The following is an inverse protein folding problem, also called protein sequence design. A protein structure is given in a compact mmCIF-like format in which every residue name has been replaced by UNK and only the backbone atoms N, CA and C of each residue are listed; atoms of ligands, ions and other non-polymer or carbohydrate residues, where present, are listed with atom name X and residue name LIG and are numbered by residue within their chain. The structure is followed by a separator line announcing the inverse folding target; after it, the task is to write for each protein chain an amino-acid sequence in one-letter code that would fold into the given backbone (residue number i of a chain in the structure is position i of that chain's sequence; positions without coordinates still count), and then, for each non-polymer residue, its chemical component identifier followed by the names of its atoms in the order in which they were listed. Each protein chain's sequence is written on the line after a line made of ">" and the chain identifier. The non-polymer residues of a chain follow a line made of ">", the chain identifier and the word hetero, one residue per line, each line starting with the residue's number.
data_IF_747921831379
#
_entry.id   IF_747921831379
#
_cell.length_a   1.000
_cell.length_b   1.000
_cell.length_c   1.000
_cell.angle_alpha   90.00
_cell.angle_beta   90.00
_cell.angle_gamma   90.00
#
_symmetry.space_group_name_H-M   'P 1'
#
loop_
_entity.id
_entity.type
_entity.pdbx_description
1 polymer ?
#
# COMPACT_ATOMS: atom_id res chain seq x y z
N UNK A 1 -1.27 -1.93 11.48
CA UNK A 1 -0.42 -3.19 10.80
C UNK A 1 1.00 -1.81 11.07
N UNK A 2 1.75 -2.62 12.24
CA UNK A 2 3.43 -2.27 12.13
C UNK A 2 4.06 -3.20 11.15
N UNK A 3 4.60 -2.41 10.48
CA UNK A 3 6.37 -2.87 9.82
C UNK A 3 7.12 -2.80 10.42
N UNK A 4 8.33 -4.06 10.75
CA UNK A 4 9.10 -3.75 11.17
C UNK A 4 10.46 -4.33 10.70
N UNK A 5 11.98 -4.83 10.71
CA UNK A 5 12.46 -5.53 10.07
C UNK A 5 12.55 -6.69 10.69
N UNK A 6 12.80 -8.25 10.07
CA UNK A 6 13.02 -9.42 10.14
C UNK A 6 14.08 -9.89 11.53
N UNK A 7 15.32 -9.24 11.54
CA UNK A 7 16.10 -8.95 12.69
C UNK A 7 15.15 -8.73 13.90
N UNK A 8 14.53 -7.95 14.07
CA UNK A 8 13.80 -7.42 15.62
C UNK A 8 12.20 -8.43 15.89
N UNK A 9 12.29 -9.45 14.97
CA UNK A 9 11.15 -10.68 15.72
C UNK A 9 11.71 -10.99 17.12
N UNK A 10 12.95 -11.13 17.40
CA UNK A 10 12.98 -11.32 18.99
C UNK A 10 12.86 -10.66 19.63
N UNK A 11 12.80 -9.17 19.48
CA UNK A 11 11.94 -8.08 20.49
C UNK A 11 10.42 -8.14 20.65
N UNK A 12 9.77 -8.80 19.83
CA UNK A 12 8.25 -9.30 20.51
C UNK A 12 8.01 -10.20 21.54
N UNK A 13 9.04 -10.86 21.82
CA UNK A 13 8.93 -12.07 23.14
C UNK A 13 8.77 -10.76 24.56
N UNK A 14 9.24 -10.04 24.42
CA UNK A 14 9.08 -8.70 25.50
C UNK A 14 7.70 -7.87 25.14
N UNK A 15 6.92 -7.92 24.90
CA UNK A 15 5.65 -7.66 24.66
C UNK A 15 4.79 -8.14 24.63
N UNK A 16 3.80 -7.65 25.87
CA UNK A 16 2.76 -8.51 26.52
C UNK A 16 1.38 -9.12 25.22
N UNK A 17 1.10 -9.94 25.51
CA UNK A 17 0.54 -10.95 24.32
C UNK A 17 -1.09 -10.62 23.87
N UNK A 18 -1.76 -9.53 25.05
CA UNK A 18 -2.63 -8.64 24.86
C UNK A 18 -2.85 -7.46 23.50
N UNK A 19 -1.19 -7.13 23.65
CA UNK A 19 -0.99 -6.00 22.71
C UNK A 19 -0.35 -6.57 21.58
N UNK A 20 0.13 -7.94 21.01
CA UNK A 20 0.29 -8.60 20.31
C UNK A 20 -0.97 -9.35 19.86
N UNK A 21 -1.96 -9.42 20.85
CA UNK A 21 -2.83 -10.22 19.97
C UNK A 21 -3.87 -9.10 18.85
N UNK A 22 -3.92 -7.59 19.70
CA UNK A 22 -4.79 -6.69 19.21
C UNK A 22 -4.10 -5.80 17.48
N UNK A 23 -2.61 -6.24 17.34
CA UNK A 23 -1.85 -5.81 16.49
C UNK A 23 -1.26 -7.05 15.45
N UNK A 24 -1.38 -6.36 14.16
CA UNK A 24 -1.04 -7.21 12.93
C UNK A 24 0.87 -6.46 12.44
N UNK A 25 1.39 -7.66 12.80
CA UNK A 25 2.81 -6.90 12.61
C UNK A 25 3.09 -8.15 11.31
N UNK A 26 4.02 -7.16 10.36
CA UNK A 26 4.67 -7.11 8.78
C UNK A 26 6.16 -7.09 8.94
N UNK A 27 6.73 -8.37 9.50
CA UNK A 27 8.48 -8.42 8.84
C UNK A 27 8.93 -8.26 7.40
N UNK A 28 9.70 -7.45 7.27
CA UNK A 28 10.33 -7.51 6.08
C UNK A 28 11.84 -7.44 5.99
N UNK A 29 12.76 -8.06 5.14
CA UNK A 29 13.99 -7.86 5.58
C UNK A 29 14.73 -6.75 4.16
N UNK A 30 13.30 -6.00 3.30
CA UNK A 30 14.20 -5.03 2.33
C UNK A 30 13.22 -3.64 2.14
N UNK A 31 14.08 -2.54 1.76
CA UNK A 31 12.75 -1.24 1.63
C UNK A 31 11.82 -1.73 0.85
N UNK A 32 12.17 -1.93 0.08
CA UNK A 32 11.13 -2.48 -1.26
C UNK A 32 9.75 -2.93 -0.55
N UNK A 33 10.03 -4.05 -0.06
CA UNK A 33 8.98 -4.64 1.00
C UNK A 33 8.05 -3.69 1.77
N UNK A 34 8.69 -3.10 2.57
CA UNK A 34 8.01 -1.48 3.10
C UNK A 34 7.23 -0.90 2.33
N UNK A 35 7.89 -0.12 1.14
CA UNK A 35 7.20 0.16 0.11
C UNK A 35 5.76 -0.34 -0.79
N UNK A 36 5.90 -1.56 -0.92
CA UNK A 36 4.28 -2.40 -1.33
C UNK A 36 3.48 -2.57 -0.33
N UNK A 37 3.96 -2.49 1.14
CA UNK A 37 2.97 -2.59 1.97
C UNK A 37 2.44 -1.19 2.67
N UNK A 38 3.32 -0.33 2.81
CA UNK A 38 2.81 0.90 2.81
C UNK A 38 1.85 1.68 1.58
N UNK A 39 2.25 1.56 0.77
CA UNK A 39 1.98 2.92 -0.71
C UNK A 39 0.32 1.93 -1.10
N UNK A 40 -0.55 2.87 -1.57
CA UNK A 40 -1.81 2.42 -2.14
C UNK A 40 -0.89 2.45 -3.87
N UNK A 41 -1.95 1.14 -4.35
CA UNK A 41 -1.46 1.11 -5.70
C UNK A 41 -2.10 2.06 -6.72
N UNK A 42 -1.00 3.02 -7.54
CA UNK A 42 -1.18 4.12 -8.41
C UNK A 42 -2.90 4.69 -8.42
N UNK A 43 -3.44 5.81 -8.22
CA UNK A 43 -4.62 5.96 -8.37
C UNK A 43 -4.97 5.87 -10.48
N UNK A 44 -5.88 5.58 -10.84
CA UNK A 44 -6.48 5.07 -11.95
C UNK A 44 -6.69 6.65 -12.25
N UNK A 45 -5.49 6.99 -13.26
CA UNK A 45 -6.44 8.37 -13.88
C UNK A 45 -7.82 8.48 -14.34
N UNK A 46 -8.31 9.17 -13.39
CA UNK A 46 -10.16 9.48 -14.10
C UNK A 46 -10.31 9.95 -15.66
N UNK A 47 -9.44 10.48 -16.20
CA UNK A 47 -9.22 10.67 -17.96
C UNK A 47 -9.72 9.12 -18.81
N UNK A 48 -9.03 8.39 -18.06
CA UNK A 48 -9.21 6.92 -19.20
C UNK A 48 -10.87 6.42 -19.29
N UNK A 49 -11.22 7.22 -18.15
CA UNK A 49 -12.85 6.12 -18.59
C UNK A 49 -14.15 7.15 -18.94
N UNK A 50 -13.42 8.08 -20.05
CA UNK A 50 -14.33 9.13 -20.56
C UNK A 50 -14.29 8.96 -21.98
N UNK A 51 -15.77 8.55 -22.75
CA UNK A 51 -15.36 8.35 -23.47
C UNK A 51 -15.45 9.74 -24.64
N UNK A 52 -14.83 10.25 -24.72
CA UNK A 52 -14.33 11.02 -25.79
C UNK A 52 -15.88 11.09 -27.29
N UNK A 53 -16.54 11.46 -26.74
CA UNK A 53 -17.89 11.94 -27.57
C UNK A 53 -17.78 13.19 -28.35
N UNK A 54 -17.74 12.46 -29.64
CA UNK A 54 -17.22 13.03 -30.74
C UNK A 54 -16.83 14.23 -31.28
N UNK A 55 -15.84 14.87 -31.49
CA UNK A 55 -14.92 16.21 -32.49
C UNK A 55 -16.43 15.93 -33.18
N UNK A 56 -17.58 16.80 -33.67
CA UNK A 56 -18.42 17.06 -34.40
C UNK A 56 -17.33 18.23 -35.47
N UNK A 57 -16.65 17.34 -36.47
CA UNK A 57 -15.90 18.51 -37.57
C UNK A 57 -17.46 19.53 -37.79
N UNK A 58 -17.43 20.15 -37.80
CA UNK A 58 -18.21 21.68 -38.78
C UNK A 58 -17.88 21.73 -40.35
N UNK A 59 -18.48 21.46 -41.56
CA UNK A 59 -18.38 21.89 -42.06
C UNK A 59 -19.29 23.49 -42.51
N UNK A 60 -18.03 23.93 -43.47
CA UNK A 60 -18.40 25.43 -43.89
C UNK A 60 -19.51 25.77 -44.04
#
# INVERSE_FOLDING_TARGET
>A
TVIMPKRNQKDLEDVPANVRAEMQFRFVDTIDEVLDLALEPPAIPIDAAVPRFRQATAPS
#
